data_IF_572000139745
#
_entry.id   IF_572000139745
#
_cell.length_a   1.000
_cell.length_b   1.000
_cell.length_c   1.000
_cell.angle_alpha   90.00
_cell.angle_beta   90.00
_cell.angle_gamma   90.00
#
_symmetry.space_group_name_H-M   'P 1'
#
loop_
_entity.id
_entity.type
_entity.pdbx_description
1 polymer ?
#
# COMPACT_ATOMS: atom_id res chain seq x y z
N UNK A 1 16.00 1.91 -4.60
CA UNK A 1 14.57 2.57 -3.42
C UNK A 1 13.17 2.74 -3.98
N UNK A 2 12.69 2.42 -2.89
CA UNK A 2 11.41 3.62 -3.13
C UNK A 2 11.51 5.02 -2.22
N UNK A 3 11.28 6.28 -2.78
CA UNK A 3 11.41 7.13 -2.20
C UNK A 3 9.90 7.77 -1.72
N UNK A 4 9.72 7.45 -0.54
CA UNK A 4 8.60 7.98 0.41
C UNK A 4 8.14 9.51 0.39
N UNK A 5 6.94 10.02 -0.50
CA UNK A 5 6.76 11.12 -0.71
C UNK A 5 6.69 11.90 0.76
N UNK A 6 7.33 13.12 1.36
CA UNK A 6 7.17 13.99 2.56
C UNK A 6 5.83 13.87 3.52
N UNK A 7 4.42 13.86 2.27
CA UNK A 7 3.57 13.83 2.84
C UNK A 7 2.71 12.89 3.33
N UNK A 8 3.44 11.65 3.44
CA UNK A 8 3.67 10.26 4.52
C UNK A 8 4.00 10.68 5.88
N UNK A 9 4.87 11.89 6.02
CA UNK A 9 4.86 11.77 7.78
C UNK A 9 4.47 13.10 7.75
N UNK A 10 3.54 13.81 6.90
CA UNK A 10 3.02 14.89 7.61
C UNK A 10 1.80 14.32 8.63
N UNK A 11 1.83 15.01 10.16
CA UNK A 11 1.26 14.97 11.14
C UNK A 11 -0.32 15.37 9.78
N UNK A 12 -1.60 14.76 10.87
CA UNK A 12 -2.43 14.83 9.99
C UNK A 12 -3.66 15.09 10.72
N UNK A 13 -3.63 15.80 12.37
CA UNK A 13 -3.99 16.23 13.24
C UNK A 13 -5.59 16.92 12.67
N UNK A 14 -4.62 18.39 11.31
CA UNK A 14 -5.70 19.34 10.90
C UNK A 14 -5.53 19.52 9.22
N UNK A 15 -6.05 18.22 8.63
CA UNK A 15 -6.41 17.94 7.27
C UNK A 15 -7.44 18.56 6.80
N UNK A 16 -6.71 18.89 5.65
CA UNK A 16 -8.30 19.25 4.49
C UNK A 16 -8.19 18.55 3.55
N UNK A 17 -9.16 18.92 2.49
CA UNK A 17 -9.70 18.07 1.27
C UNK A 17 -8.25 18.48 0.04
N UNK A 18 -7.38 19.27 -0.08
CA UNK A 18 -6.21 19.42 -1.02
C UNK A 18 -5.13 18.80 -0.61
N UNK A 19 -4.65 18.56 0.59
CA UNK A 19 -3.92 17.12 1.60
C UNK A 19 -4.47 15.95 0.89
N UNK A 20 -5.70 15.86 1.04
CA UNK A 20 -6.19 13.99 0.97
C UNK A 20 -5.87 13.95 -0.33
N UNK A 21 -6.16 15.25 -1.39
CA UNK A 21 -5.73 14.60 -2.86
C UNK A 21 -5.09 14.58 -3.03
N UNK A 22 -3.70 15.58 -2.50
CA UNK A 22 -2.19 15.30 -2.76
C UNK A 22 -1.43 13.78 -2.41
N UNK A 23 -2.05 13.57 -0.93
CA UNK A 23 -1.94 12.29 -0.49
C UNK A 23 -2.15 10.97 -1.18
N UNK A 24 -4.01 11.04 -1.89
CA UNK A 24 -4.45 10.27 -2.92
C UNK A 24 -3.29 10.10 -4.18
N UNK A 25 -2.45 11.09 -4.50
CA UNK A 25 -1.93 10.80 -5.93
C UNK A 25 -0.67 10.64 -5.53
N UNK A 26 0.06 10.82 -4.18
CA UNK A 26 1.47 9.94 -4.28
C UNK A 26 1.53 8.71 -3.98
N UNK A 27 0.47 8.42 -3.25
CA UNK A 27 -0.06 7.11 -3.05
C UNK A 27 -0.50 5.92 -4.41
N UNK A 28 -1.00 6.59 -5.23
CA UNK A 28 -1.41 6.04 -6.03
C UNK A 28 0.03 5.95 -7.33
N UNK A 29 0.57 7.33 -6.88
CA UNK A 29 2.00 6.77 -8.03
C UNK A 29 2.97 5.77 -7.43
N UNK A 30 3.09 5.66 -5.75
CA UNK A 30 3.54 4.72 -5.29
C UNK A 30 3.42 3.18 -5.03
N UNK A 31 1.88 2.74 -5.54
CA UNK A 31 1.29 1.66 -5.91
C UNK A 31 1.62 1.24 -7.41
N UNK A 32 1.27 2.06 -8.03
CA UNK A 32 1.49 1.96 -9.29
C UNK A 32 3.28 1.30 -9.71
N UNK A 33 3.88 2.29 -8.86
CA UNK A 33 5.48 1.65 -9.20
C UNK A 33 5.74 0.42 -8.36
N UNK A 34 5.05 0.26 -7.18
CA UNK A 34 5.06 -1.26 -6.39
C UNK A 34 4.37 -2.57 -7.73
N UNK A 35 3.43 -2.12 -8.40
CA UNK A 35 2.81 -3.25 -9.01
C UNK A 35 3.56 -3.09 -10.20
N UNK A 36 4.82 -2.35 -11.40
CA UNK A 36 5.56 -2.66 -12.14
C UNK A 36 7.12 -3.08 -11.65
N UNK A 37 7.05 -3.21 -10.29
CA UNK A 37 8.27 -3.62 -9.39
C UNK A 37 7.79 -5.20 -9.25
N UNK A 38 7.26 -5.32 -8.99
CA UNK A 38 6.55 -6.65 -8.88
C UNK A 38 6.14 -7.38 -10.54
N UNK A 39 6.28 -6.80 -11.27
CA UNK A 39 5.70 -7.04 -12.94
C UNK A 39 4.38 -8.06 -12.58
N UNK A 40 3.53 -7.08 -12.26
CA UNK A 40 1.78 -7.41 -12.31
C UNK A 40 1.89 -6.91 -13.49
N UNK A 41 1.19 -8.05 -14.67
CA UNK A 41 0.14 -7.80 -15.57
C UNK A 41 -1.13 -6.41 -15.86
N UNK A 42 -1.15 -6.22 -16.72
CA UNK A 42 -2.71 -5.73 -16.84
C UNK A 42 -3.77 -6.58 -16.88
N UNK A 43 -4.68 -6.34 -16.09
CA UNK A 43 -5.96 -7.36 -15.42
C UNK A 43 -5.64 -8.25 -14.34
N UNK A 44 -4.42 -8.33 -13.60
CA UNK A 44 -3.56 -9.16 -12.41
C UNK A 44 -4.24 -8.28 -11.66
N UNK A 45 -3.86 -7.17 -11.19
CA UNK A 45 -4.31 -6.41 -10.45
C UNK A 45 -4.76 -4.48 -10.97
N UNK A 46 -5.36 -4.53 -9.72
CA UNK A 46 -6.45 -2.85 -9.79
C UNK A 46 -5.55 -1.96 -8.47
N UNK A 47 -5.67 -0.73 -8.86
CA UNK A 47 -5.15 0.30 -7.62
C UNK A 47 -6.89 1.17 -7.54
N UNK A 48 -7.00 1.06 -6.31
CA UNK A 48 -8.74 1.76 -6.01
C UNK A 48 -8.02 3.27 -5.25
N UNK A 49 -8.31 3.77 -5.30
CA UNK A 49 -8.71 5.19 -4.45
C UNK A 49 -9.72 5.73 -3.86
N UNK A 50 -9.78 5.28 -2.52
CA UNK A 50 -11.01 5.82 -1.46
C UNK A 50 -11.23 6.61 -1.02
N UNK A 51 -11.52 7.86 -1.47
CA UNK A 51 -11.31 9.45 -1.00
C UNK A 51 -11.74 9.34 0.56
N UNK A 52 -11.28 10.51 1.18
CA UNK A 52 -11.57 10.80 2.37
C UNK A 52 -13.17 10.64 2.85
N UNK A 53 -13.35 10.28 3.84
CA UNK A 53 -15.19 10.40 4.12
C UNK A 53 -14.90 10.55 5.81
N UNK A 54 -15.99 11.19 6.30
CA UNK A 54 -16.82 11.60 7.83
C UNK A 54 -16.38 9.68 8.43
N UNK A 55 -15.50 10.04 9.43
CA UNK A 55 -14.66 8.71 10.31
C UNK A 55 -13.87 8.08 9.75
N UNK A 56 -13.38 8.13 8.09
CA UNK A 56 -12.10 7.42 7.35
C UNK A 56 -11.55 8.30 6.91
N UNK A 57 -10.12 8.47 6.88
CA UNK A 57 -9.23 9.20 6.29
C UNK A 57 -8.99 8.85 4.53
N UNK A 58 -8.02 9.15 3.80
CA UNK A 58 -7.98 8.68 2.39
C UNK A 58 -7.27 7.58 2.36
N UNK A 59 -7.31 6.66 1.77
CA UNK A 59 -6.84 5.15 1.64
C UNK A 59 -6.94 5.39 0.22
N UNK A 60 -5.39 4.28 -0.38
CA UNK A 60 -5.54 3.58 -1.73
C UNK A 60 -5.05 2.42 -1.72
N UNK A 61 -5.46 1.52 -2.56
CA UNK A 61 -5.46 0.04 -2.22
C UNK A 61 -4.51 -0.62 -3.86
N UNK A 62 -3.34 -1.16 -3.59
CA UNK A 62 -2.88 -2.24 -5.15
C UNK A 62 -4.11 -3.06 -4.61
N UNK A 63 -4.58 -4.02 -5.03
CA UNK A 63 -5.04 -5.53 -4.97
C UNK A 63 -4.78 -6.09 -6.10
N UNK A 64 -4.49 -7.85 -6.27
CA UNK A 64 -4.64 -8.76 -7.00
C UNK A 64 -5.58 -9.66 -6.25
N UNK A 65 -5.86 -10.84 -6.63
CA UNK A 65 -6.74 -12.26 -6.24
C UNK A 65 -5.91 -12.70 -4.54
N UNK A 66 -5.18 -12.27 -4.71
CA UNK A 66 -4.34 -12.76 -3.17
C UNK A 66 -3.63 -11.91 -2.49
N UNK A 67 -3.06 -10.53 -2.58
CA UNK A 67 -2.86 -9.85 -1.39
C UNK A 67 -3.78 -8.28 -1.76
N UNK A 68 -3.45 -7.94 -0.78
CA UNK A 68 -3.49 -6.65 -1.05
C UNK A 68 -2.40 -5.49 -0.08
N UNK A 69 -1.87 -4.47 -0.92
CA UNK A 69 -1.00 -3.22 -0.42
C UNK A 69 -1.68 -2.28 -0.37
N UNK A 70 -1.63 -1.14 1.30
CA UNK A 70 -2.45 -0.49 1.05
C UNK A 70 -1.90 0.70 1.64
N UNK A 71 -1.89 2.17 1.16
CA UNK A 71 -1.98 2.64 1.83
C UNK A 71 -2.77 3.88 2.58
N UNK A 72 -2.87 4.00 3.51
CA UNK A 72 -3.82 4.58 4.12
C UNK A 72 -3.88 5.76 5.10
N UNK A 73 -4.61 6.46 5.32
CA UNK A 73 -4.21 7.56 6.58
C UNK A 73 -4.89 6.74 8.35
N UNK A 74 -4.21 6.52 9.18
CA UNK A 74 -4.02 5.53 10.11
C UNK A 74 -5.20 6.74 10.94
N UNK A 75 -6.49 5.90 11.35
CA UNK A 75 -7.48 6.89 12.57
C UNK A 75 -7.03 6.89 13.90
N UNK A 76 -6.01 5.71 14.39
CA UNK A 76 -5.64 5.60 15.74
C UNK A 76 -4.28 6.47 15.87
N UNK A 77 -3.52 6.79 14.57
CA UNK A 77 -2.05 7.27 14.74
C UNK A 77 -1.98 8.25 14.40
N UNK A 78 -3.06 9.00 13.59
CA UNK A 78 -3.05 10.31 12.72
C UNK A 78 -1.76 10.87 11.84
N UNK A 79 -1.20 9.81 11.13
CA UNK A 79 -0.36 9.75 10.28
C UNK A 79 -0.85 8.82 8.89
N UNK A 80 0.09 8.79 7.62
CA UNK A 80 0.10 8.20 6.86
C UNK A 80 0.65 6.52 7.37
N UNK A 81 -0.12 4.88 7.17
CA UNK A 81 0.31 3.79 7.66
C UNK A 81 0.39 3.04 6.19
N UNK A 82 1.75 1.84 5.65
CA UNK A 82 1.24 1.53 4.81
C UNK A 82 1.44 0.00 5.63
N UNK A 83 0.26 -0.63 4.94
CA UNK A 83 -0.09 -2.21 5.31
C UNK A 83 0.16 -2.70 4.19
N UNK A 84 0.26 -4.45 4.32
CA UNK A 84 -0.38 -5.21 3.33
C UNK A 84 -1.16 -6.43 4.18
N UNK A 85 -2.18 -7.24 3.46
CA UNK A 85 -3.01 -8.14 3.84
C UNK A 85 -2.66 -9.48 2.83
N UNK A 86 -3.14 -10.41 3.17
CA UNK A 86 -3.15 -11.83 2.41
C UNK A 86 -4.72 -12.25 1.99
N UNK A 87 -4.88 -12.46 1.00
CA UNK A 87 -6.32 -13.16 0.00
C UNK A 87 -6.20 -14.12 -0.50
N UNK A 88 -7.62 -15.00 -0.34
CA UNK A 88 -8.41 -15.48 -1.14
C UNK A 88 -9.62 -15.47 -1.67
N UNK A 89 -9.30 -14.52 -3.12
CA UNK A 89 -10.37 -13.89 -4.05
C UNK A 89 -10.86 -13.06 -3.38
N UNK A 90 -11.76 -12.31 -2.98
CA UNK A 90 -13.03 -11.25 -1.94
C UNK A 90 -12.41 -11.60 -0.42
N UNK A 91 -12.07 -12.54 0.06
CA UNK A 91 -11.82 -12.78 1.24
C UNK A 91 -10.71 -12.33 1.69
N UNK A 92 -10.91 -11.66 2.43
CA UNK A 92 -9.41 -11.39 3.24
C UNK A 92 -8.77 -12.63 4.31
N UNK A 93 -7.92 -12.57 4.37
CA UNK A 93 -7.38 -14.11 4.47
C UNK A 93 -6.02 -13.74 5.79
N UNK A 94 -5.82 -12.74 6.44
CA UNK A 94 -4.93 -12.05 7.60
C UNK A 94 -5.47 -12.69 8.84
N UNK A 95 -4.48 -13.92 8.88
CA UNK A 95 -4.34 -13.97 10.31
C UNK A 95 -3.14 -13.18 10.81
N UNK A 96 -3.56 -12.34 11.65
CA UNK A 96 -2.82 -11.15 11.79
C UNK A 96 -2.98 -9.70 11.76
N UNK A 97 -3.52 -8.89 12.37
CA UNK A 97 -3.89 -7.65 11.96
C UNK A 97 -2.94 -6.67 11.49
N UNK A 98 -3.31 -6.05 9.99
CA UNK A 98 -2.87 -5.11 9.46
C UNK A 98 -0.92 -5.13 9.63
N UNK A 99 -0.17 -6.31 8.84
CA UNK A 99 0.54 -6.20 8.46
C UNK A 99 1.44 -4.54 8.28
N UNK A 100 1.67 -3.55 8.84
CA UNK A 100 2.44 -2.66 8.58
C UNK A 100 3.68 -2.45 8.13
N UNK A 101 4.22 -2.13 7.17
CA UNK A 101 5.47 -1.71 6.88
C UNK A 101 5.97 -0.73 7.20
N UNK A 102 7.12 -0.23 8.26
CA UNK A 102 7.30 0.81 8.23
C UNK A 102 7.93 1.79 6.93
N UNK A 103 7.32 2.91 7.00
CA UNK A 103 8.09 3.73 5.90
C UNK A 103 9.34 4.27 5.63
N UNK A 104 10.45 3.75 7.41
CA UNK A 104 11.65 4.00 7.34
C UNK A 104 12.32 2.85 6.12
N UNK A 105 11.81 1.54 6.07
CA UNK A 105 12.13 0.76 5.80
C UNK A 105 11.97 0.70 3.83
N UNK A 106 10.89 1.47 3.25
CA UNK A 106 10.41 1.32 2.10
C UNK A 106 11.89 2.53 1.39
N UNK A 107 12.35 3.64 2.19
CA UNK A 107 13.42 4.31 2.16
C UNK A 107 15.00 3.53 1.71
N UNK A 108 15.11 2.50 2.24
CA UNK A 108 16.50 1.60 1.67
C UNK A 108 15.94 0.66 0.72
N UNK A 109 16.93 0.43 -0.28
CA UNK A 109 17.16 -0.76 -1.53
C UNK A 109 16.61 -1.92 -0.52
N UNK A 110 17.44 -2.78 0.45
CA UNK A 110 17.27 -3.85 0.92
C UNK A 110 16.14 -3.74 1.69
N UNK A 111 15.29 -2.80 2.29
CA UNK A 111 14.03 -2.79 2.80
C UNK A 111 13.24 -2.94 2.05
N UNK A 112 13.09 -2.15 0.44
CA UNK A 112 12.64 -2.31 -0.29
C UNK A 112 12.36 -3.52 -1.10
N UNK A 113 13.76 -4.01 -1.60
CA UNK A 113 13.76 -5.47 -1.83
C UNK A 113 12.85 -6.14 -1.10
N UNK A 114 13.60 -6.43 0.60
CA UNK A 114 12.38 -6.85 1.22
C UNK A 114 11.31 -7.66 1.13
N UNK A 115 10.65 -6.11 1.24
CA UNK A 115 9.02 -6.36 1.01
C UNK A 115 8.42 -6.63 -0.39
N UNK A 116 9.37 -5.68 -1.58
CA UNK A 116 8.69 -6.59 -2.89
C UNK A 116 8.60 -8.62 -2.60
N UNK A 117 10.29 -9.03 -2.28
CA UNK A 117 10.23 -10.43 -1.82
C UNK A 117 9.31 -10.70 -0.99
N UNK A 118 8.65 -10.56 0.02
CA UNK A 118 7.41 -10.84 0.56
C UNK A 118 6.02 -10.69 0.13
N UNK A 119 6.50 -9.53 -0.95
CA UNK A 119 4.49 -9.36 -1.80
C UNK A 119 4.70 -10.85 -2.76
N UNK A 120 5.95 -11.03 -3.61
CA UNK A 120 6.03 -11.80 -4.50
C UNK A 120 5.61 -13.22 -3.93
N UNK A 121 5.85 -13.50 -2.87
CA UNK A 121 5.87 -15.05 -2.15
C UNK A 121 4.13 -14.65 -2.28
N UNK A 122 3.44 -13.74 -1.10
CA UNK A 122 2.53 -13.37 -0.78
C UNK A 122 1.34 -13.77 -2.11
N UNK A 123 1.92 -12.89 -2.55
CA UNK A 123 1.16 -13.41 -4.38
C UNK A 123 1.64 -13.90 -5.02
N UNK A 124 2.05 -15.30 -4.53
CA UNK A 124 2.66 -16.30 -5.53
C UNK A 124 2.93 -16.07 -6.96
N UNK A 125 3.84 -15.13 -7.12
CA UNK A 125 4.84 -14.91 -8.53
C UNK A 125 6.08 -15.45 -8.43
N UNK A 126 6.34 -16.29 -7.00
CA UNK A 126 7.38 -16.58 -7.55
C UNK A 126 6.85 -18.44 -7.70
N UNK A 127 5.96 -18.86 -7.34
CA UNK A 127 5.56 -20.16 -7.94
C UNK A 127 5.40 -20.55 -9.40
N UNK A 128 5.29 -19.32 -9.91
CA UNK A 128 4.42 -19.31 -11.40
C UNK A 128 5.90 -19.70 -12.61
N UNK A 129 7.05 -19.79 -11.73
CA UNK A 129 8.48 -20.25 -12.72
C UNK A 129 8.85 -21.74 -13.20
N UNK A 130 7.76 -22.46 -12.64
CA UNK A 130 8.07 -24.01 -13.13
C UNK A 130 7.29 -24.30 -14.44
#
# INVERSE_FOLDING_TARGET
MLKVPRVFYADRRARGVASDAVLTHHATRMLHRVARDLRLRAGEHEIVAEPAKAGRGCRVTLRTSRMMLEVAESTSRQHVAVSFRTRRGYRDLSGGVDNVVPLEQLNTDDGYEALLGGLRLADGLDNERR
#
